data_IF_659285539755
#
_entry.id   IF_659285539755
#
_cell.length_a   1.000
_cell.length_b   1.000
_cell.length_c   1.000
_cell.angle_alpha   90.00
_cell.angle_beta   90.00
_cell.angle_gamma   90.00
#
_symmetry.space_group_name_H-M   'P 1'
#
loop_
_entity.id
_entity.type
_entity.pdbx_description
1 polymer ?
#
# COMPACT_ATOMS: atom_id res chain seq x y z
N UNK A 1 -4.43 -19.11 24.59
CA UNK A 1 -3.65 -18.92 25.97
C UNK A 1 -2.88 -17.11 25.01
N UNK A 2 -3.42 -16.29 25.70
CA UNK A 2 -2.75 -15.27 25.47
C UNK A 2 -1.10 -15.38 26.07
N UNK A 3 -0.44 -15.39 25.10
CA UNK A 3 1.65 -15.80 25.57
C UNK A 3 1.63 -14.84 26.19
N UNK A 4 1.84 -14.75 27.44
CA UNK A 4 2.10 -13.08 28.04
C UNK A 4 3.60 -12.52 27.33
N UNK A 5 3.65 -11.72 27.31
CA UNK A 5 4.99 -10.68 26.91
C UNK A 5 6.22 -10.93 28.20
N UNK A 6 7.32 -11.00 27.99
CA UNK A 6 8.01 -10.65 29.30
C UNK A 6 7.98 -9.41 29.77
N UNK A 7 8.08 -8.45 29.13
CA UNK A 7 7.76 -7.01 29.32
C UNK A 7 6.36 -6.93 30.05
N UNK A 8 5.06 -7.57 30.14
CA UNK A 8 3.75 -7.11 30.50
C UNK A 8 3.95 -7.95 31.78
N UNK A 9 5.05 -9.01 31.99
CA UNK A 9 5.30 -9.75 33.78
C UNK A 9 5.85 -9.09 34.21
N UNK A 10 6.72 -8.41 33.98
CA UNK A 10 7.96 -6.72 34.72
C UNK A 10 6.62 -5.71 34.76
N UNK A 11 6.03 -5.79 34.19
CA UNK A 11 4.93 -4.15 34.42
C UNK A 11 5.47 -2.93 33.70
N UNK A 12 6.70 -3.30 32.60
CA UNK A 12 7.21 -2.15 32.08
C UNK A 12 7.13 -2.30 30.64
N UNK A 13 7.52 -0.65 29.99
CA UNK A 13 7.38 -0.65 28.60
C UNK A 13 8.08 -1.20 27.47
N UNK A 14 7.87 -1.67 26.43
CA UNK A 14 9.08 -2.09 25.69
C UNK A 14 10.32 -0.89 25.47
N UNK A 15 9.92 -0.24 25.68
CA UNK A 15 11.26 1.05 25.42
C UNK A 15 11.63 1.51 26.84
N UNK A 16 11.17 0.44 27.89
CA UNK A 16 12.25 0.75 29.15
C UNK A 16 13.35 0.57 29.36
N UNK A 17 14.11 1.37 29.68
CA UNK A 17 15.87 1.13 29.88
C UNK A 17 16.22 -0.19 30.83
N UNK A 18 17.12 -0.04 31.02
CA UNK A 18 17.48 -1.52 32.18
C UNK A 18 17.81 -1.16 33.25
N UNK A 19 17.66 -0.03 33.89
CA UNK A 19 17.32 0.44 35.45
C UNK A 19 15.91 0.43 35.59
N UNK A 20 14.79 0.77 34.73
CA UNK A 20 13.69 0.27 34.83
C UNK A 20 13.53 -0.61 35.18
N UNK A 21 14.16 -1.75 34.18
CA UNK A 21 13.66 -3.34 34.54
C UNK A 21 14.13 -3.53 35.52
N UNK A 22 14.96 -3.46 36.07
CA UNK A 22 15.73 -3.66 37.41
C UNK A 22 14.95 -3.49 38.76
N UNK A 23 14.38 -2.17 38.61
CA UNK A 23 13.57 -1.24 39.58
C UNK A 23 12.29 -2.42 39.67
N UNK A 24 11.76 -2.31 38.27
CA UNK A 24 10.90 -3.74 38.07
C UNK A 24 10.49 -4.67 38.96
N UNK A 25 11.66 -5.60 38.15
CA UNK A 25 12.04 -6.62 39.00
C UNK A 25 12.38 -6.81 40.43
N UNK A 26 12.82 -5.87 41.37
CA UNK A 26 12.75 -5.18 42.66
C UNK A 26 11.38 -5.01 43.60
N UNK A 27 10.88 -4.63 42.97
CA UNK A 27 9.78 -4.10 43.04
C UNK A 27 8.55 -5.60 43.37
N UNK A 28 8.60 -6.17 42.25
CA UNK A 28 7.60 -7.26 42.08
C UNK A 28 8.35 -8.27 43.33
N UNK A 29 9.67 -8.30 43.04
CA UNK A 29 10.33 -9.23 43.89
C UNK A 29 9.83 -9.22 45.20
N UNK A 30 9.55 -8.02 45.82
CA UNK A 30 9.34 -7.76 47.24
C UNK A 30 7.51 -7.82 47.11
N UNK A 31 7.12 -8.21 46.39
CA UNK A 31 5.77 -8.46 46.21
C UNK A 31 5.23 -9.84 46.42
N UNK A 32 5.98 -10.20 45.10
CA UNK A 32 5.74 -11.89 45.70
C UNK A 32 6.88 -12.62 46.21
N UNK A 33 7.17 -12.38 46.99
CA UNK A 33 8.36 -12.95 47.79
C UNK A 33 7.86 -14.13 48.95
N UNK A 34 8.14 -15.57 48.53
CA UNK A 34 7.72 -16.76 49.31
C UNK A 34 7.64 -16.29 50.64
N UNK A 35 8.74 -15.93 51.46
CA UNK A 35 8.82 -15.63 52.64
C UNK A 35 7.54 -14.52 53.05
N UNK A 36 6.82 -13.86 52.51
CA UNK A 36 5.76 -12.64 52.82
C UNK A 36 4.53 -13.95 52.91
N UNK A 37 4.41 -14.38 51.54
CA UNK A 37 2.97 -14.89 51.20
C UNK A 37 2.99 -16.17 51.56
N UNK A 38 3.89 -16.99 51.68
CA UNK A 38 3.43 -18.35 52.76
C UNK A 38 3.07 -17.77 54.07
N UNK A 39 2.84 -17.37 54.75
CA UNK A 39 2.18 -16.74 55.82
C UNK A 39 0.72 -16.18 55.19
N UNK A 40 0.45 -15.71 54.07
CA UNK A 40 -0.80 -16.06 53.73
C UNK A 40 -1.77 -17.09 52.96
N UNK A 41 -0.93 -18.17 53.25
CA UNK A 41 -1.13 -19.21 52.26
C UNK A 41 -1.32 -18.86 50.57
N UNK A 42 -0.51 -18.12 49.70
CA UNK A 42 -0.78 -18.07 48.86
C UNK A 42 0.94 -18.66 47.56
N UNK A 43 0.82 -19.64 47.01
CA UNK A 43 1.98 -19.89 46.21
C UNK A 43 2.08 -18.76 45.50
N UNK A 44 2.77 -18.09 45.72
CA UNK A 44 3.81 -17.46 44.28
C UNK A 44 4.96 -17.80 44.02
N UNK A 45 5.29 -18.69 44.01
CA UNK A 45 6.51 -19.36 43.26
C UNK A 45 6.48 -19.72 41.84
N UNK A 46 5.91 -19.81 41.33
CA UNK A 46 5.36 -19.93 39.73
C UNK A 46 5.84 -18.26 39.10
N UNK A 47 4.60 -17.48 40.08
CA UNK A 47 4.56 -16.04 39.44
C UNK A 47 6.31 -15.40 39.56
N UNK A 48 7.09 -15.71 40.89
CA UNK A 48 8.34 -15.21 40.78
C UNK A 48 9.49 -16.04 40.34
N UNK A 49 9.54 -17.04 39.40
CA UNK A 49 10.35 -17.61 38.49
C UNK A 49 9.46 -16.73 36.91
N UNK A 50 8.37 -16.63 36.81
CA UNK A 50 7.94 -15.86 35.77
C UNK A 50 9.21 -14.22 35.33
N UNK A 51 8.80 -14.19 36.68
CA UNK A 51 9.38 -12.45 36.98
C UNK A 51 10.83 -12.59 36.56
N UNK A 52 11.79 -13.82 37.32
CA UNK A 52 12.92 -14.19 37.21
C UNK A 52 13.41 -14.41 35.78
N UNK A 53 12.89 -15.23 34.94
CA UNK A 53 12.73 -15.52 33.57
C UNK A 53 12.76 -14.64 32.86
N UNK A 54 11.86 -13.56 32.67
CA UNK A 54 11.75 -12.06 32.16
C UNK A 54 12.73 -11.32 31.92
N UNK A 55 13.10 -11.15 33.52
CA UNK A 55 14.42 -10.19 33.55
C UNK A 55 15.33 -11.16 33.19
N UNK A 56 15.72 -12.42 33.03
CA UNK A 56 16.86 -12.69 32.49
C UNK A 56 17.08 -12.78 31.12
N UNK A 57 16.00 -12.80 30.45
CA UNK A 57 16.00 -12.22 29.25
C UNK A 57 16.58 -10.75 29.27
N UNK A 58 15.34 -9.89 29.65
CA UNK A 58 15.17 -8.42 29.02
C UNK A 58 16.39 -7.42 29.76
N UNK A 59 17.17 -8.28 31.04
CA UNK A 59 18.36 -7.46 31.44
C UNK A 59 19.30 -7.62 30.68
N UNK A 60 20.15 -8.27 29.49
CA UNK A 60 21.25 -9.01 28.27
C UNK A 60 20.38 -8.09 27.33
N UNK A 61 21.79 -7.37 27.15
CA UNK A 61 21.27 -6.56 25.46
C UNK A 61 21.39 -7.48 24.61
N UNK A 62 21.83 -8.12 24.28
CA UNK A 62 21.63 -9.77 23.20
C UNK A 62 20.69 -10.51 23.03
N UNK A 63 20.43 -10.69 24.83
CA UNK A 63 19.27 -11.59 24.71
C UNK A 63 17.71 -10.56 24.72
N UNK A 64 17.69 -9.46 24.86
CA UNK A 64 16.40 -9.02 25.11
C UNK A 64 16.45 -8.39 22.84
N UNK A 65 17.32 -8.05 22.70
CA UNK A 65 17.87 -8.20 21.20
C UNK A 65 17.07 -8.71 20.43
N UNK A 66 17.26 -10.26 20.93
CA UNK A 66 16.67 -11.85 20.27
C UNK A 66 15.35 -11.69 20.40
N UNK A 67 15.14 -11.48 21.80
CA UNK A 67 13.45 -11.82 21.75
C UNK A 67 12.72 -10.70 20.92
N UNK A 68 13.09 -9.32 21.06
CA UNK A 68 12.96 -8.38 20.19
C UNK A 68 12.55 -8.60 18.58
N UNK A 69 13.61 -9.46 18.52
CA UNK A 69 13.71 -9.71 16.66
C UNK A 69 12.06 -11.06 16.75
N UNK A 70 12.36 -11.67 17.79
CA UNK A 70 11.48 -12.79 17.92
C UNK A 70 9.93 -12.34 17.86
N UNK A 71 9.40 -11.22 19.02
CA UNK A 71 8.07 -10.39 19.28
C UNK A 71 8.08 -9.91 17.66
N UNK A 72 8.98 -9.13 16.95
CA UNK A 72 8.79 -8.55 15.88
C UNK A 72 8.51 -9.47 14.70
N UNK A 73 9.47 -10.68 14.88
CA UNK A 73 9.11 -11.63 13.43
C UNK A 73 8.03 -12.62 13.78
N UNK A 74 7.16 -12.91 14.85
CA UNK A 74 5.86 -13.49 15.20
C UNK A 74 4.86 -12.89 15.10
N UNK A 75 4.75 -11.12 14.81
CA UNK A 75 3.93 -10.23 14.08
C UNK A 75 4.11 -11.00 12.45
N UNK A 76 2.32 -11.26 11.96
CA UNK A 76 2.74 -11.42 10.59
C UNK A 76 3.30 -10.35 10.27
N UNK A 77 4.67 -10.72 9.43
CA UNK A 77 5.17 -9.41 8.93
C UNK A 77 4.48 -8.74 7.60
N UNK A 78 3.28 -7.53 7.88
CA UNK A 78 3.31 -6.28 7.14
C UNK A 78 4.70 -5.83 7.04
N UNK A 79 5.65 -6.59 6.84
CA UNK A 79 6.43 -6.30 5.35
C UNK A 79 6.08 -5.25 4.96
N UNK A 80 5.91 -4.02 4.96
CA UNK A 80 5.73 -3.20 3.64
C UNK A 80 7.10 -3.76 2.73
N UNK A 81 6.92 -4.54 2.54
CA UNK A 81 7.43 -5.30 1.32
C UNK A 81 5.91 -4.81 0.53
N UNK A 82 6.34 -3.53 -0.18
CA UNK A 82 5.44 -3.18 -1.62
C UNK A 82 4.74 -4.53 -1.75
N UNK A 83 4.00 -4.98 -1.56
CA UNK A 83 2.54 -5.94 -2.22
C UNK A 83 2.12 -5.19 -3.22
N UNK A 84 2.76 -4.85 -4.40
CA UNK A 84 2.24 -4.12 -5.48
C UNK A 84 1.20 -4.97 -6.35
N UNK A 85 0.36 -6.06 -5.83
CA UNK A 85 -0.55 -7.02 -6.26
C UNK A 85 -1.71 -7.31 -5.09
N UNK A 86 -1.33 -6.41 -3.68
CA UNK A 86 -2.59 -7.03 -3.10
C UNK A 86 -3.59 -6.00 -2.88
N UNK A 87 -4.89 -6.72 -3.89
CA UNK A 87 -6.37 -6.07 -4.12
C UNK A 87 -6.36 -5.29 -3.34
N UNK A 88 -5.79 -3.85 -2.55
CA UNK A 88 -7.25 -3.13 -2.39
C UNK A 88 -8.73 -3.29 -2.87
N UNK A 89 -9.66 -4.09 -3.39
CA UNK A 89 -11.01 -3.97 -3.46
C UNK A 89 -10.94 -2.52 -2.09
N UNK A 90 -10.40 -1.85 -2.59
CA UNK A 90 -11.40 -0.24 -2.17
C UNK A 90 -12.78 -1.06 -3.07
N UNK A 91 -13.64 -0.90 -2.33
CA UNK A 91 -14.94 -1.35 -2.56
C UNK A 91 -15.54 -0.03 -3.58
N UNK A 92 -15.66 -0.80 -4.76
CA UNK A 92 -15.98 0.07 -5.92
C UNK A 92 -17.85 0.79 -5.84
N UNK A 93 -17.67 1.26 -5.09
CA UNK A 93 -19.12 2.11 -4.61
C UNK A 93 -19.29 2.52 -6.05
N UNK A 94 -20.19 1.84 -6.27
CA UNK A 94 -20.59 1.98 -8.06
C UNK A 94 -21.25 3.68 -7.91
N UNK A 95 -21.46 4.13 -7.05
CA UNK A 95 -22.27 5.57 -6.61
C UNK A 95 -20.75 5.99 -6.59
N UNK A 96 -20.18 6.22 -6.56
CA UNK A 96 -18.44 7.17 -6.01
C UNK A 96 -17.41 6.37 -6.77
N UNK A 97 -17.31 6.15 -7.78
CA UNK A 97 -15.94 5.87 -8.37
C UNK A 97 -14.55 7.36 -8.19
N UNK A 98 -13.42 6.40 -7.54
CA UNK A 98 -12.15 7.21 -6.91
C UNK A 98 -11.54 7.17 -8.05
N UNK A 99 -10.21 7.92 -7.83
CA UNK A 99 -9.30 8.66 -8.73
C UNK A 99 -8.46 6.87 -9.32
N UNK A 100 -8.71 5.70 -8.59
CA UNK A 100 -8.34 4.67 -8.87
C UNK A 100 -8.59 4.27 -10.04
N UNK A 101 -10.12 4.56 -10.15
CA UNK A 101 -11.14 3.77 -11.14
C UNK A 101 -10.99 3.69 -12.47
N UNK A 102 -10.34 5.44 -12.51
CA UNK A 102 -9.97 5.81 -14.03
C UNK A 102 -8.86 5.47 -14.50
N UNK A 103 -7.78 5.44 -13.43
CA UNK A 103 -6.44 5.21 -13.59
C UNK A 103 -6.47 3.39 -13.99
N UNK A 104 -7.60 2.78 -13.93
CA UNK A 104 -7.54 1.33 -13.69
C UNK A 104 -8.35 1.24 -15.36
N UNK A 105 -9.26 2.32 -15.98
CA UNK A 105 -9.96 2.02 -16.76
C UNK A 105 -9.18 2.78 -17.88
N UNK A 106 -8.21 3.61 -17.94
CA UNK A 106 -7.18 4.04 -18.50
C UNK A 106 -6.52 3.14 -19.11
N UNK A 107 -5.35 2.24 -17.90
CA UNK A 107 -4.82 1.20 -18.14
C UNK A 107 -5.38 0.20 -19.45
N UNK A 108 -6.82 0.06 -18.79
CA UNK A 108 -7.55 -1.50 -19.52
C UNK A 108 -7.74 -0.68 -21.27
N UNK A 109 -7.76 0.53 -21.06
CA UNK A 109 -7.88 1.14 -22.88
C UNK A 109 -6.63 0.85 -23.48
N UNK A 110 -5.74 1.36 -22.72
CA UNK A 110 -4.40 1.31 -23.84
C UNK A 110 -4.28 -0.36 -24.07
N UNK A 111 -4.43 -0.95 -22.74
CA UNK A 111 -4.35 -2.86 -23.49
C UNK A 111 -4.86 -3.20 -24.56
N UNK A 112 -6.39 -2.74 -24.72
CA UNK A 112 -7.46 -2.69 -25.90
C UNK A 112 -6.58 -2.54 -27.04
N UNK A 113 -6.13 -1.12 -27.18
CA UNK A 113 -5.54 -0.93 -27.78
C UNK A 113 -3.89 -1.51 -28.46
N UNK A 114 -3.41 -2.12 -27.59
CA UNK A 114 -2.18 -3.10 -28.65
C UNK A 114 -2.53 -4.10 -28.42
N UNK A 115 -3.62 -4.86 -27.97
CA UNK A 115 -4.21 -6.00 -29.20
C UNK A 115 -4.63 -5.87 -29.99
N UNK A 116 -5.45 -4.43 -30.39
CA UNK A 116 -6.25 -4.07 -31.70
C UNK A 116 -5.48 -3.57 -32.43
N UNK A 117 -4.05 -3.01 -32.13
CA UNK A 117 -2.83 -2.97 -32.75
C UNK A 117 -2.24 -4.12 -33.60
N UNK A 118 -2.02 -5.42 -32.93
CA UNK A 118 -1.36 -6.67 -32.78
C UNK A 118 -2.21 -7.06 -34.03
N UNK A 119 -3.77 -6.89 -33.77
CA UNK A 119 -4.78 -7.73 -34.79
C UNK A 119 -5.27 -7.39 -36.40
N UNK A 120 -4.65 -6.25 -36.19
CA UNK A 120 -4.43 -5.29 -37.71
C UNK A 120 -3.47 -5.31 -38.53
N UNK A 121 -2.53 -6.05 -37.37
CA UNK A 121 -1.31 -6.32 -38.30
C UNK A 121 -1.37 -7.94 -38.98
N UNK A 122 -1.98 -8.71 -38.30
CA UNK A 122 -2.90 -10.07 -38.50
C UNK A 122 -4.07 -10.10 -39.84
N UNK A 123 -4.69 -9.29 -39.84
CA UNK A 123 -6.02 -8.94 -41.32
C UNK A 123 -6.83 -9.76 -41.06
N UNK A 124 -7.12 -10.76 -39.76
CA UNK A 124 -8.16 -11.54 -39.99
C UNK A 124 -9.43 -11.44 -39.28
N UNK A 125 -10.07 -10.80 -38.06
CA UNK A 125 -10.26 -10.81 -36.86
C UNK A 125 -11.29 -9.22 -36.78
N UNK A 126 -11.93 -9.18 -37.73
CA UNK A 126 -12.99 -8.05 -37.48
C UNK A 126 -14.04 -8.22 -36.45
N UNK A 127 -14.32 -9.53 -36.26
CA UNK A 127 -15.64 -9.30 -35.00
C UNK A 127 -15.17 -9.19 -33.54
N UNK A 128 -13.97 -9.54 -33.43
CA UNK A 128 -12.75 -9.68 -32.18
C UNK A 128 -12.33 -8.13 -32.22
N UNK A 129 -12.25 -7.29 -33.22
CA UNK A 129 -11.87 -5.99 -33.35
C UNK A 129 -13.30 -4.91 -32.82
N UNK A 130 -14.87 -5.76 -33.57
CA UNK A 130 -15.86 -4.96 -32.98
C UNK A 130 -15.93 -5.41 -31.11
N UNK A 131 -15.67 -6.23 -30.82
CA UNK A 131 -15.88 -6.90 -29.33
C UNK A 131 -14.80 -5.15 -28.75
N UNK A 132 -13.87 -5.74 -29.03
CA UNK A 132 -12.34 -4.56 -28.27
C UNK A 132 -13.15 -3.27 -28.52
N UNK A 133 -13.45 -3.00 -29.45
CA UNK A 133 -14.05 -1.26 -29.70
C UNK A 133 -15.10 -1.52 -28.80
N UNK A 134 -16.17 -2.02 -28.85
CA UNK A 134 -17.35 -1.93 -27.46
C UNK A 134 -16.68 -2.16 -26.01
N UNK A 135 -15.56 -2.46 -25.49
CA UNK A 135 -15.16 -2.69 -24.44
C UNK A 135 -14.49 -1.18 -24.46
N UNK A 136 -14.03 -0.62 -25.85
CA UNK A 136 -12.87 0.17 -25.07
C UNK A 136 -13.93 1.40 -24.58
N UNK A 137 -15.34 1.63 -25.96
CA UNK A 137 -15.89 2.31 -25.74
C UNK A 137 -16.32 2.71 -24.06
N UNK A 138 -16.55 1.54 -23.20
CA UNK A 138 -17.22 1.43 -21.76
C UNK A 138 -16.29 2.81 -21.41
N UNK A 139 -14.63 1.73 -21.45
CA UNK A 139 -13.80 2.84 -20.63
C UNK A 139 -13.73 4.22 -20.53
N UNK A 140 -14.11 4.76 -22.12
CA UNK A 140 -13.63 5.94 -22.45
C UNK A 140 -15.02 6.76 -22.02
N UNK A 141 -15.96 6.06 -22.02
CA UNK A 141 -17.44 7.00 -21.29
C UNK A 141 -17.03 6.80 -19.95
N UNK A 142 -16.32 6.40 -19.26
CA UNK A 142 -16.17 6.13 -17.96
C UNK A 142 -15.16 7.50 -17.87
N UNK A 143 -14.22 7.70 -18.39
CA UNK A 143 -13.32 8.94 -18.29
C UNK A 143 -13.50 9.82 -19.08
N UNK A 144 -14.51 10.01 -20.06
CA UNK A 144 -15.62 10.94 -19.85
C UNK A 144 -16.19 11.89 -18.98
N UNK A 145 -16.76 11.05 -18.76
CA UNK A 145 -17.46 11.04 -17.54
C UNK A 145 -16.94 11.76 -16.20
N UNK A 146 -15.89 11.45 -16.06
CA UNK A 146 -14.93 12.17 -14.99
C UNK A 146 -14.16 13.54 -15.64
N UNK A 147 -14.44 14.10 -16.94
CA UNK A 147 -14.15 15.66 -17.58
C UNK A 147 -12.73 14.98 -17.30
N UNK A 148 -11.86 14.17 -17.95
CA UNK A 148 -10.78 13.75 -17.89
C UNK A 148 -10.57 13.95 -19.80
N UNK A 149 -9.93 15.07 -19.88
CA UNK A 149 -9.26 15.44 -21.50
C UNK A 149 -8.45 14.24 -22.26
N UNK A 150 -8.60 14.12 -23.38
CA UNK A 150 -8.14 12.90 -24.48
C UNK A 150 -6.72 12.65 -24.01
N UNK A 151 -6.46 14.06 -24.19
CA UNK A 151 -4.73 14.13 -23.85
C UNK A 151 -3.96 13.27 -22.90
N UNK A 152 -4.80 12.64 -22.05
CA UNK A 152 -4.19 12.68 -20.72
C UNK A 152 -4.75 11.11 -20.09
N UNK A 153 -5.45 10.64 -21.15
CA UNK A 153 -5.62 8.70 -21.46
C UNK A 153 -4.44 8.19 -21.35
N UNK A 154 -3.18 8.11 -21.86
CA UNK A 154 -2.01 8.04 -22.01
C UNK A 154 -1.39 6.98 -20.70
N UNK A 155 -1.18 5.72 -20.63
CA UNK A 155 -0.50 5.71 -19.26
C UNK A 155 0.20 6.45 -18.17
N UNK A 156 1.24 6.73 -18.96
CA UNK A 156 2.79 7.31 -18.08
C UNK A 156 2.41 8.70 -17.48
N UNK A 157 1.18 9.18 -18.45
CA UNK A 157 0.54 10.42 -17.73
C UNK A 157 -0.61 10.25 -16.46
N UNK A 158 -1.69 9.02 -16.43
CA UNK A 158 -2.26 8.87 -15.54
C UNK A 158 -1.47 8.27 -14.34
N UNK A 159 -0.30 7.59 -14.41
CA UNK A 159 0.30 7.06 -13.40
C UNK A 159 1.22 8.42 -12.76
N UNK A 160 1.73 9.10 -13.42
CA UNK A 160 2.11 10.12 -12.82
C UNK A 160 0.75 11.11 -11.88
N UNK A 161 -0.51 11.18 -12.37
CA UNK A 161 -1.59 11.78 -11.53
C UNK A 161 -1.88 11.05 -10.37
N UNK A 162 -1.78 9.28 -10.51
CA UNK A 162 -1.79 8.73 -9.76
C UNK A 162 -1.00 8.67 -8.50
N UNK A 163 0.24 8.67 -8.95
CA UNK A 163 1.27 9.15 -7.85
C UNK A 163 1.50 10.63 -7.16
N UNK A 164 0.69 11.23 -7.77
CA UNK A 164 0.29 12.44 -6.63
C UNK A 164 -0.79 12.59 -5.82
N UNK A 165 -1.98 11.54 -6.69
CA UNK A 165 -3.22 11.42 -5.85
C UNK A 165 -2.58 10.75 -4.43
N UNK A 166 -1.92 9.61 -4.41
CA UNK A 166 -1.33 9.10 -3.82
C UNK A 166 -0.96 10.05 -2.26
N UNK A 167 0.03 10.59 -3.01
CA UNK A 167 0.67 11.84 -2.26
C UNK A 167 -0.48 12.64 -1.23
N UNK A 168 -1.57 12.91 -1.38
CA UNK A 168 -2.52 13.88 -1.10
C UNK A 168 -3.95 13.71 -1.90
N UNK A 169 -4.76 12.63 -1.06
CA UNK A 169 -6.01 12.27 -1.10
C UNK A 169 -7.15 13.24 -1.53
N UNK A 170 -6.58 14.69 -0.67
CA UNK A 170 -8.11 15.88 -0.58
C UNK A 170 -7.86 16.33 -2.33
N UNK A 171 -6.94 16.19 -3.14
CA UNK A 171 -6.91 16.85 -4.55
C UNK A 171 -8.08 16.23 -5.41
N UNK A 172 -8.66 17.35 -5.55
CA UNK A 172 -9.43 17.37 -6.69
C UNK A 172 -8.91 16.98 -7.74
N UNK A 173 -9.76 16.13 -9.08
CA UNK A 173 -9.44 15.89 -10.57
C UNK A 173 -8.32 16.83 -11.06
N UNK A 174 -9.84 18.37 -11.35
CA UNK A 174 -9.23 19.09 -12.28
C UNK A 174 -8.16 20.20 -11.22
N UNK A 175 -7.34 19.66 -9.91
CA UNK A 175 -6.41 20.45 -9.74
C UNK A 175 -4.75 19.54 -10.35
N UNK A 176 -5.21 18.41 -10.00
CA UNK A 176 -4.23 17.00 -10.43
C UNK A 176 -3.93 17.40 -11.83
N UNK A 177 -4.96 17.69 -13.01
CA UNK A 177 -4.58 18.14 -13.99
C UNK A 177 -3.86 19.10 -14.19
N UNK A 178 -4.27 20.38 -13.39
CA UNK A 178 -3.22 21.71 -13.79
C UNK A 178 -2.07 21.65 -12.97
N UNK A 179 -1.79 21.06 -11.87
CA UNK A 179 -0.35 20.18 -11.42
C UNK A 179 0.63 19.86 -12.27
N UNK A 180 0.15 18.52 -13.22
CA UNK A 180 0.41 18.26 -14.19
C UNK A 180 0.63 19.25 -15.56
N UNK A 181 0.07 19.89 -15.94
CA UNK A 181 0.05 20.94 -16.83
C UNK A 181 1.15 22.23 -16.47
N UNK A 182 1.80 21.97 -15.14
CA UNK A 182 2.71 23.37 -14.33
C UNK A 182 4.17 22.16 -14.91
N UNK A 183 3.81 20.96 -13.78
CA UNK A 183 5.35 19.94 -14.46
C UNK A 183 5.85 19.79 -16.00
N UNK A 184 4.64 19.48 -16.94
CA UNK A 184 4.78 19.70 -18.43
C UNK A 184 5.55 20.89 -18.92
N UNK A 185 5.39 22.21 -17.99
CA UNK A 185 6.27 23.26 -18.36
C UNK A 185 7.03 23.72 -17.87
N UNK A 186 7.48 23.03 -16.32
CA UNK A 186 8.97 23.23 -15.58
C UNK A 186 9.76 22.05 -15.70
N UNK A 187 9.39 20.86 -15.44
CA UNK A 187 10.02 19.81 -15.44
C UNK A 187 10.67 18.90 -16.21
N UNK A 188 9.95 19.28 -17.27
CA UNK A 188 10.13 18.27 -18.57
C UNK A 188 11.09 18.25 -19.57
N UNK A 189 11.91 17.94 -19.36
CA UNK A 189 13.02 18.40 -20.74
C UNK A 189 12.06 18.44 -22.45
N UNK A 190 12.70 19.34 -23.27
CA UNK A 190 12.30 19.45 -24.62
C UNK A 190 12.07 18.14 -25.26
N UNK A 191 12.51 17.65 -25.06
CA UNK A 191 12.56 16.12 -25.79
C UNK A 191 11.70 15.51 -25.58
N UNK A 192 11.87 14.80 -24.34
CA UNK A 192 10.95 13.87 -23.17
C UNK A 192 9.00 14.30 -23.58
N UNK A 193 9.08 15.48 -23.92
CA UNK A 193 7.65 16.70 -23.85
C UNK A 193 7.33 16.02 -25.03
N UNK A 194 8.36 15.97 -26.00
CA UNK A 194 7.89 15.76 -27.54
C UNK A 194 7.78 14.60 -27.67
N UNK A 195 8.17 13.07 -27.31
CA UNK A 195 7.97 12.09 -27.28
C UNK A 195 7.22 11.45 -26.75
N UNK A 196 6.50 12.10 -25.42
CA UNK A 196 4.96 11.94 -24.91
C UNK A 196 4.42 11.89 -25.72
N UNK A 197 3.98 13.38 -26.51
CA UNK A 197 3.51 14.11 -27.00
C UNK A 197 3.03 13.21 -28.47
N UNK A 198 3.95 12.92 -29.09
CA UNK A 198 4.02 12.08 -30.44
C UNK A 198 3.58 10.55 -29.86
N UNK A 199 3.42 9.56 -28.48
CA UNK A 199 2.95 9.11 -28.72
C UNK A 199 1.66 9.29 -28.04
N UNK A 200 1.38 9.68 -27.55
CA UNK A 200 0.12 10.28 -27.22
C UNK A 200 -1.33 10.64 -28.34
N UNK A 201 -0.37 11.31 -29.49
CA UNK A 201 -0.69 11.27 -30.90
C UNK A 201 -0.99 9.90 -31.58
N UNK A 202 0.01 9.46 -31.58
CA UNK A 202 -0.28 7.89 -32.45
C UNK A 202 -1.15 7.01 -31.24
N UNK A 203 -1.39 6.99 -30.04
CA UNK A 203 -2.30 6.58 -29.34
C UNK A 203 -4.10 7.21 -29.51
N UNK A 204 -4.20 7.78 -30.01
CA UNK A 204 -5.56 8.62 -29.91
C UNK A 204 -5.59 8.46 -31.48
N UNK A 205 -4.84 8.13 -32.29
CA UNK A 205 -4.76 8.05 -33.30
C UNK A 205 -5.43 6.59 -33.28
N UNK A 206 -4.57 5.51 -32.90
CA UNK A 206 -5.05 3.89 -32.72
C UNK A 206 -6.73 3.88 -32.21
N UNK A 207 -6.71 5.00 -31.09
CA UNK A 207 -8.33 4.68 -30.70
C UNK A 207 -9.45 5.21 -31.59
N UNK A 208 -8.61 6.01 -32.21
CA UNK A 208 -9.74 6.65 -33.14
C UNK A 208 -9.98 5.54 -34.37
N UNK A 209 -9.25 5.00 -34.66
CA UNK A 209 -9.17 3.64 -35.77
C UNK A 209 -9.65 2.53 -35.16
N UNK A 210 -9.68 2.11 -34.04
CA UNK A 210 -10.51 0.90 -33.46
C UNK A 210 -11.93 1.30 -33.17
N UNK A 211 -11.92 2.57 -32.87
CA UNK A 211 -13.86 3.41 -32.74
C UNK A 211 -14.49 3.15 -34.19
N UNK A 212 -14.04 2.71 -35.68
CA UNK A 212 -14.24 2.66 -36.38
C UNK A 212 -14.97 1.49 -37.13
N UNK A 213 -14.67 0.46 -36.10
CA UNK A 213 -15.03 -0.41 -36.58
C UNK A 213 -16.34 -1.11 -35.64
#
# INVERSE_FOLDING_TARGET
MESKNYYDILEVSVKASAQEITLAKNKLAKRYHPDVNMRNGIDTTDKMQEILEAYLVLSDPVKRAEYDREIRGNRPSKMQTFNLYEESEEVEDPDHPTFVTYWKAAGALYDIIEQSNALFRQRENAARLGELAIQALHHIILLREAKIPERYWYPDIMNWLLFKWYQNRNYNLAYLLKLYDEHEKNDMNKIEKLKLQNRAYRYQHSVKKLLRY
#
